data_IF_681283654105
#
_entry.id   IF_681283654105
#
_cell.length_a   1.000
_cell.length_b   1.000
_cell.length_c   1.000
_cell.angle_alpha   90.00
_cell.angle_beta   90.00
_cell.angle_gamma   90.00
#
_symmetry.space_group_name_H-M   'P 1'
#
loop_
_entity.id
_entity.type
_entity.pdbx_description
1 polymer ?
#
# COMPACT_ATOMS: atom_id res chain seq x y z
N UNK A 1 -1.39 4.14 -30.74
CA UNK A 1 -0.68 4.79 -30.01
C UNK A 1 -0.76 4.83 -28.91
N UNK A 2 -2.07 5.22 -28.54
CA UNK A 2 -2.59 5.04 -27.14
C UNK A 2 -3.03 4.12 -26.44
N UNK A 3 -3.33 2.80 -27.03
CA UNK A 3 -3.32 1.58 -26.80
C UNK A 3 -2.39 0.80 -25.81
N UNK A 4 -1.15 1.03 -26.57
CA UNK A 4 -0.12 0.30 -26.18
C UNK A 4 0.46 1.16 -24.83
N UNK A 5 0.46 1.91 -24.44
CA UNK A 5 0.65 3.03 -23.01
C UNK A 5 -0.62 2.54 -22.40
N UNK A 6 -1.82 2.39 -22.62
CA UNK A 6 -2.72 1.98 -21.79
C UNK A 6 -2.61 0.37 -21.22
N UNK A 7 -1.93 0.08 -22.23
CA UNK A 7 -1.33 -1.26 -21.64
C UNK A 7 -0.66 -1.67 -20.69
N UNK A 8 0.75 -0.94 -20.98
CA UNK A 8 1.50 -0.83 -20.33
C UNK A 8 1.51 -0.44 -18.48
N UNK A 9 0.43 0.79 -18.54
CA UNK A 9 0.04 1.35 -17.63
C UNK A 9 -1.04 0.23 -16.27
N UNK A 10 -1.55 -0.17 -17.48
CA UNK A 10 -2.64 -1.64 -16.51
C UNK A 10 -1.86 -2.36 -15.59
N UNK A 11 -0.65 -2.85 -17.09
CA UNK A 11 0.09 -3.84 -16.44
C UNK A 11 0.99 -3.23 -15.36
N UNK A 12 1.27 -2.18 -15.01
CA UNK A 12 2.40 -0.99 -13.89
C UNK A 12 1.65 -1.25 -12.85
N UNK A 13 -0.21 -0.62 -13.12
CA UNK A 13 -0.86 -0.91 -11.64
C UNK A 13 -1.30 -2.22 -11.18
N UNK A 14 -1.17 -3.46 -12.06
CA UNK A 14 -1.51 -4.61 -11.52
C UNK A 14 -0.25 -5.66 -10.81
N UNK A 15 1.37 -4.85 -11.42
CA UNK A 15 2.05 -5.30 -10.52
C UNK A 15 2.21 -4.42 -9.15
N UNK A 16 2.11 -3.13 -9.42
CA UNK A 16 2.07 -2.69 -7.76
C UNK A 16 1.01 -3.10 -7.20
N UNK A 17 0.15 -3.58 -7.34
CA UNK A 17 -0.59 -4.14 -6.48
C UNK A 17 -0.31 -5.54 -5.80
N UNK A 18 0.41 -6.56 -7.14
CA UNK A 18 0.96 -7.42 -6.16
C UNK A 18 2.15 -7.40 -5.34
N UNK A 19 3.38 -6.49 -5.86
CA UNK A 19 3.90 -5.61 -5.14
C UNK A 19 3.62 -5.78 -3.44
N UNK A 20 2.72 -4.57 -3.52
CA UNK A 20 1.99 -4.45 -2.57
C UNK A 20 1.51 -5.39 -1.21
N UNK A 21 0.84 -6.54 -1.75
CA UNK A 21 0.35 -7.58 -1.23
C UNK A 21 1.56 -8.70 -0.94
N UNK A 22 2.66 -8.56 -1.34
CA UNK A 22 3.90 -9.30 -1.34
C UNK A 22 4.74 -8.70 -0.04
N UNK A 23 5.03 -7.10 -0.02
CA UNK A 23 5.31 -6.41 0.80
C UNK A 23 4.86 -6.65 2.09
N UNK A 24 3.67 -6.65 1.75
CA UNK A 24 2.92 -6.79 3.16
C UNK A 24 2.97 -8.67 3.82
N UNK A 25 3.45 -9.72 2.77
CA UNK A 25 3.56 -10.84 3.19
C UNK A 25 4.97 -10.88 4.03
N UNK A 26 5.99 -9.69 3.28
CA UNK A 26 7.40 -10.23 3.68
C UNK A 26 7.74 -9.48 4.71
N UNK A 27 6.86 -8.36 5.01
CA UNK A 27 7.22 -7.59 6.16
C UNK A 27 6.49 -9.13 7.52
N UNK A 28 5.44 -8.93 7.20
CA UNK A 28 4.89 -10.20 8.04
C UNK A 28 5.78 -11.48 8.44
N UNK A 29 6.02 -12.54 7.21
CA UNK A 29 7.32 -13.39 7.93
C UNK A 29 8.49 -12.73 8.62
N UNK A 30 9.36 -11.22 8.13
CA UNK A 30 9.82 -10.75 8.81
C UNK A 30 9.90 -10.65 10.43
N UNK A 31 8.62 -9.98 10.45
CA UNK A 31 8.58 -9.93 11.87
C UNK A 31 8.00 -11.03 12.61
N UNK A 32 6.73 -12.35 11.96
CA UNK A 32 6.43 -12.70 12.79
C UNK A 32 6.98 -14.13 13.13
N UNK A 33 8.23 -14.40 12.63
CA UNK A 33 9.36 -15.23 13.12
C UNK A 33 9.47 -15.60 14.77
N UNK A 34 9.17 -14.30 15.22
CA UNK A 34 9.54 -13.93 16.63
C UNK A 34 8.07 -14.13 17.78
N UNK A 35 6.79 -14.21 16.84
CA UNK A 35 5.59 -14.22 17.66
C UNK A 35 5.42 -15.84 18.17
N UNK A 36 6.04 -16.89 17.16
CA UNK A 36 5.98 -18.18 17.33
C UNK A 36 7.13 -18.50 18.43
N UNK A 37 7.71 -17.81 19.16
CA UNK A 37 8.77 -18.26 20.49
C UNK A 37 7.73 -17.66 21.33
N UNK A 38 6.75 -17.79 21.57
CA UNK A 38 5.77 -17.33 22.94
C UNK A 38 5.44 -19.05 23.35
N UNK A 39 5.50 -20.01 22.13
CA UNK A 39 4.74 -21.76 22.31
C UNK A 39 5.99 -22.86 22.34
N UNK A 40 7.33 -22.49 21.49
CA UNK A 40 8.18 -24.00 21.53
C UNK A 40 8.35 -24.49 23.38
N UNK A 41 8.05 -25.72 23.44
CA UNK A 41 7.84 -27.34 22.79
C UNK A 41 8.65 -27.14 22.11
N UNK A 42 9.44 -28.05 22.07
CA UNK A 42 11.06 -28.55 21.44
C UNK A 42 10.63 -28.85 20.26
N UNK A 43 11.00 -27.84 19.31
CA UNK A 43 11.36 -28.30 17.89
C UNK A 43 12.75 -27.48 17.19
N UNK A 44 14.01 -27.80 17.26
CA UNK A 44 15.15 -27.32 16.70
C UNK A 44 14.85 -27.09 15.24
N UNK A 45 13.82 -26.75 14.92
CA UNK A 45 13.51 -27.53 13.22
C UNK A 45 12.78 -25.89 12.97
N UNK A 46 11.91 -25.50 13.23
CA UNK A 46 11.37 -24.25 12.82
C UNK A 46 11.79 -23.09 12.43
N UNK A 47 12.91 -22.29 12.84
CA UNK A 47 13.74 -21.32 12.41
C UNK A 47 13.81 -21.49 10.74
N UNK A 48 14.56 -22.36 10.89
CA UNK A 48 15.20 -22.54 9.31
C UNK A 48 14.08 -22.67 7.78
N UNK A 49 12.71 -22.70 8.33
CA UNK A 49 12.19 -22.93 7.51
C UNK A 49 11.49 -21.74 7.07
N UNK A 50 11.47 -20.70 8.27
CA UNK A 50 10.82 -19.11 8.21
C UNK A 50 12.16 -18.00 7.35
N UNK A 51 13.26 -18.72 7.03
CA UNK A 51 14.18 -17.81 6.68
C UNK A 51 14.43 -18.45 5.17
N UNK A 52 14.21 -19.44 4.91
CA UNK A 52 14.09 -19.77 3.22
C UNK A 52 12.90 -19.20 3.08
N UNK A 53 11.35 -19.35 3.29
CA UNK A 53 10.30 -18.55 2.79
C UNK A 53 10.90 -16.92 3.11
N UNK A 54 11.60 -16.44 3.64
CA UNK A 54 12.05 -14.88 3.65
C UNK A 54 12.57 -14.52 2.41
N UNK A 55 13.80 -15.57 1.97
CA UNK A 55 14.30 -15.46 0.71
C UNK A 55 13.85 -15.58 0.12
N UNK A 56 12.94 -16.52 -0.49
CA UNK A 56 12.23 -17.03 -1.57
C UNK A 56 11.41 -15.72 -1.81
N UNK A 57 10.76 -15.02 -0.74
CA UNK A 57 10.15 -13.93 -0.81
C UNK A 57 10.59 -12.93 -1.37
N UNK A 58 11.33 -12.73 -0.88
CA UNK A 58 12.36 -11.54 -1.46
C UNK A 58 13.16 -11.45 -2.96
N UNK A 59 13.15 -12.94 -3.03
CA UNK A 59 14.03 -12.80 -4.88
C UNK A 59 12.77 -12.48 -5.71
N UNK A 60 11.49 -12.97 -5.23
CA UNK A 60 10.63 -12.51 -5.80
C UNK A 60 10.05 -11.24 -6.17
N UNK A 61 10.12 -10.70 -4.86
CA UNK A 61 9.96 -9.06 -4.99
C UNK A 61 10.81 -8.28 -5.72
N UNK A 62 11.62 -8.68 -5.35
CA UNK A 62 13.20 -7.88 -6.55
C UNK A 62 13.08 -8.32 -7.75
N UNK A 63 12.86 -9.53 -8.24
CA UNK A 63 12.08 -9.90 -9.28
C UNK A 63 10.84 -9.14 -9.73
N UNK A 64 10.09 -8.70 -8.95
CA UNK A 64 8.70 -7.86 -9.53
C UNK A 64 9.05 -6.50 -9.36
N UNK A 65 9.65 -5.71 -8.50
CA UNK A 65 10.46 -4.54 -8.58
C UNK A 65 11.25 -4.20 -9.62
N UNK A 66 11.51 -5.52 -10.36
CA UNK A 66 12.55 -5.09 -11.93
C UNK A 66 11.62 -4.74 -12.89
N UNK A 67 10.78 -5.65 -13.32
CA UNK A 67 9.59 -5.61 -14.14
C UNK A 67 9.12 -4.66 -14.49
N UNK A 68 8.43 -4.11 -12.99
CA UNK A 68 8.00 -2.40 -12.90
C UNK A 68 8.54 -1.59 -13.78
N UNK A 69 10.08 -1.87 -12.96
CA UNK A 69 11.36 -0.58 -13.50
C UNK A 69 11.28 -0.49 -14.85
N UNK A 70 11.26 -1.77 -15.70
CA UNK A 70 11.02 -2.64 -17.15
C UNK A 70 10.01 -1.62 -18.10
N UNK A 71 9.15 -2.03 -17.22
CA UNK A 71 7.69 -0.93 -17.36
C UNK A 71 7.50 -0.07 -18.02
N UNK A 72 8.11 0.80 -16.54
CA UNK A 72 7.85 2.31 -16.59
C UNK A 72 9.20 3.08 -17.41
N UNK A 73 10.51 2.51 -17.77
CA UNK A 73 11.07 2.76 -18.46
C UNK A 73 10.42 2.58 -20.02
N UNK A 74 9.89 1.27 -20.35
CA UNK A 74 9.28 1.36 -21.43
C UNK A 74 7.91 2.22 -22.05
N UNK A 75 7.60 2.81 -20.66
CA UNK A 75 6.44 3.98 -21.01
C UNK A 75 7.11 5.36 -21.24
N UNK A 76 8.21 5.29 -20.94
CA UNK A 76 8.99 6.57 -21.05
C UNK A 76 9.71 7.04 -22.32
N UNK A 77 9.85 5.89 -23.28
CA UNK A 77 10.67 5.71 -24.66
C UNK A 77 9.12 6.05 -25.75
N UNK A 78 7.89 5.50 -25.49
CA UNK A 78 7.06 6.03 -26.20
C UNK A 78 6.99 7.86 -26.31
N UNK A 79 7.08 8.06 -27.49
CA UNK A 79 7.33 9.46 -28.26
C UNK A 79 6.02 10.57 -28.23
N UNK A 80 5.00 10.87 -27.18
CA UNK A 80 3.77 11.40 -27.29
C UNK A 80 3.31 12.15 -25.44
N UNK A 81 3.53 12.40 -24.80
CA UNK A 81 3.58 12.64 -23.27
C UNK A 81 3.29 14.18 -22.98
N UNK A 82 1.89 14.13 -23.89
CA UNK A 82 1.21 15.19 -23.08
C UNK A 82 1.43 15.26 -21.56
N UNK A 83 1.32 16.55 -20.70
CA UNK A 83 1.67 17.12 -19.25
C UNK A 83 1.05 15.64 -18.61
N UNK A 84 0.16 15.59 -18.74
CA UNK A 84 -1.00 14.44 -17.96
C UNK A 84 -0.30 13.18 -17.95
N UNK A 85 0.15 12.61 -19.51
CA UNK A 85 1.22 11.12 -19.52
C UNK A 85 2.43 11.30 -18.45
N UNK A 86 3.16 12.32 -18.35
CA UNK A 86 4.30 12.37 -17.66
C UNK A 86 4.22 12.64 -15.72
N UNK A 87 2.99 13.21 -15.77
CA UNK A 87 2.86 13.47 -14.54
C UNK A 87 2.36 11.56 -13.74
N UNK A 88 1.45 11.05 -14.43
CA UNK A 88 1.67 9.58 -14.72
C UNK A 88 2.74 8.74 -14.32
N UNK A 89 3.74 8.85 -15.23
CA UNK A 89 4.73 8.26 -15.38
C UNK A 89 6.04 8.71 -14.24
N UNK A 90 5.88 10.16 -13.51
CA UNK A 90 6.55 10.62 -12.49
C UNK A 90 5.73 10.13 -11.48
N UNK A 91 4.47 9.63 -11.19
CA UNK A 91 3.67 8.61 -9.85
C UNK A 91 4.19 7.37 -10.18
N UNK A 92 4.49 6.39 -10.67
CA UNK A 92 4.85 5.22 -11.28
C UNK A 92 6.36 5.28 -10.88
N UNK A 93 7.35 6.13 -10.97
CA UNK A 93 8.84 6.15 -10.73
C UNK A 93 8.54 6.18 -9.06
N UNK A 94 8.02 7.31 -8.51
CA UNK A 94 7.52 7.46 -7.07
C UNK A 94 7.29 6.74 -6.29
N UNK A 95 5.95 5.65 -6.74
CA UNK A 95 5.52 4.86 -6.06
C UNK A 95 6.55 3.47 -6.00
N UNK A 96 7.49 2.91 -7.20
CA UNK A 96 8.35 2.40 -7.34
C UNK A 96 9.56 2.38 -6.38
N UNK A 97 9.99 4.13 -6.43
CA UNK A 97 10.84 4.18 -5.46
C UNK A 97 10.35 3.60 -4.24
N UNK A 98 9.63 4.00 -3.56
CA UNK A 98 8.92 3.85 -2.28
C UNK A 98 8.74 2.07 -1.95
N UNK A 99 8.33 1.56 -3.07
CA UNK A 99 8.81 0.51 -2.80
C UNK A 99 10.02 -0.30 -2.73
N UNK A 100 11.05 0.02 -3.16
CA UNK A 100 12.62 -0.09 -3.13
C UNK A 100 13.02 -0.06 -1.60
N UNK A 101 12.29 0.98 -1.09
CA UNK A 101 12.99 1.78 -0.07
C UNK A 101 12.18 0.70 1.19
N UNK A 102 10.98 0.54 1.07
CA UNK A 102 10.15 -0.48 1.96
C UNK A 102 10.94 -1.58 1.87
N UNK A 103 11.22 -2.48 1.03
CA UNK A 103 11.81 -3.66 0.58
C UNK A 103 13.02 -3.88 1.35
N UNK A 104 13.68 -2.64 1.57
CA UNK A 104 15.17 -2.67 2.22
C UNK A 104 15.04 -2.44 3.21
N UNK A 105 13.79 -1.68 3.79
CA UNK A 105 13.53 -1.65 4.93
C UNK A 105 13.36 -2.91 5.99
N UNK A 106 12.52 -3.60 5.32
CA UNK A 106 12.79 -4.82 5.58
C UNK A 106 13.88 -5.98 5.91
N UNK A 107 14.42 -5.87 4.75
CA UNK A 107 14.97 -6.66 4.95
C UNK A 107 16.79 -6.44 5.57
N UNK A 108 16.48 -4.65 6.50
CA UNK A 108 17.76 -4.44 6.87
C UNK A 108 17.11 -4.82 8.40
N UNK A 109 15.68 -5.02 8.56
CA UNK A 109 14.88 -4.95 9.95
C UNK A 109 15.13 -6.50 10.45
N UNK A 110 14.79 -7.66 9.30
CA UNK A 110 15.35 -9.41 9.42
C UNK A 110 16.50 -9.42 9.59
N UNK A 111 17.59 -8.64 9.04
CA UNK A 111 19.00 -8.70 9.29
C UNK A 111 19.44 -8.49 10.51
N UNK A 112 19.24 -6.85 11.05
CA UNK A 112 19.39 -6.84 12.60
C UNK A 112 18.62 -7.58 13.57
N UNK A 113 17.96 -8.23 13.16
CA UNK A 113 17.03 -9.76 14.13
C UNK A 113 17.91 -11.02 13.75
N UNK A 114 18.21 -11.35 13.00
CA UNK A 114 19.21 -12.36 12.77
C UNK A 114 20.05 -12.38 13.64
N UNK A 115 20.93 -10.95 13.56
CA UNK A 115 22.56 -10.74 14.24
C UNK A 115 22.00 -10.58 15.49
N UNK A 116 20.73 -10.06 16.14
CA UNK A 116 20.39 -10.29 17.77
C UNK A 116 20.22 -11.73 18.38
N UNK A 117 19.54 -12.48 17.60
CA UNK A 117 19.78 -13.68 18.12
C UNK A 117 20.95 -14.48 17.96
N UNK A 118 21.94 -14.41 16.87
CA UNK A 118 23.01 -14.74 16.96
C UNK A 118 23.94 -14.68 17.90
N UNK A 119 23.78 -13.60 18.65
CA UNK A 119 24.57 -12.61 19.81
C UNK A 119 23.95 -13.51 21.17
N UNK A 120 22.53 -13.35 20.92
CA UNK A 120 21.93 -14.23 22.29
C UNK A 120 21.75 -15.84 22.14
N UNK A 121 22.03 -16.44 20.80
CA UNK A 121 22.54 -17.81 21.00
C UNK A 121 23.92 -17.86 21.54
N UNK A 122 25.13 -17.02 21.12
CA UNK A 122 26.29 -16.77 21.56
C UNK A 122 26.46 -17.05 23.11
N UNK A 123 25.48 -15.85 23.71
CA UNK A 123 25.54 -16.16 24.97
C UNK A 123 25.19 -17.23 25.79
N UNK A 124 24.11 -17.55 25.46
CA UNK A 124 23.35 -19.28 26.04
C UNK A 124 24.19 -20.65 26.32
N UNK A 125 25.21 -20.32 25.12
CA UNK A 125 26.36 -21.90 25.26
C UNK A 125 27.15 -21.61 26.04
N UNK A 126 27.35 -20.66 27.12
CA UNK A 126 29.01 -20.70 27.71
C UNK A 126 28.56 -20.89 29.30
N UNK A 127 27.46 -21.29 30.31
CA UNK A 127 27.59 -21.84 31.36
C UNK A 127 26.79 -23.01 31.74
N UNK A 128 27.32 -24.05 30.91
CA UNK A 128 26.96 -25.61 32.13
C UNK A 128 28.18 -26.03 32.65
N UNK A 129 28.90 -25.01 33.71
CA UNK A 129 29.83 -25.54 35.05
C UNK A 129 29.07 -26.21 35.91
N UNK A 130 28.91 -27.69 36.16
CA UNK A 130 28.47 -28.37 36.93
C UNK A 130 28.96 -28.39 38.39
N UNK A 131 28.92 -27.33 39.18
CA UNK A 131 28.94 -27.10 40.30
C UNK A 131 28.71 -26.30 41.15
N UNK A 132 28.11 -26.05 42.31
CA UNK A 132 27.28 -25.10 43.10
C UNK A 132 25.82 -24.75 42.67
N UNK A 133 24.82 -25.81 43.77
CA UNK A 133 23.46 -25.90 44.10
C UNK A 133 22.85 -24.40 44.56
N UNK A 134 23.77 -23.33 45.24
CA UNK A 134 23.43 -22.27 45.67
C UNK A 134 23.76 -21.00 45.07
N UNK A 135 24.68 -21.11 43.94
CA UNK A 135 24.38 -19.64 43.04
C UNK A 135 23.33 -20.00 42.10
N UNK A 136 23.38 -20.84 41.60
CA UNK A 136 22.07 -21.18 40.37
C UNK A 136 21.23 -20.76 41.15
N UNK A 137 20.41 -20.29 42.45
CA UNK A 137 19.15 -19.95 42.57
C UNK A 137 19.52 -18.50 43.13
N UNK A 138 20.34 -17.86 43.46
CA UNK A 138 21.10 -16.34 43.50
C UNK A 138 21.03 -16.01 42.05
N UNK A 139 21.78 -16.56 40.65
CA UNK A 139 21.81 -15.95 39.40
C UNK A 139 20.12 -16.54 38.44
N UNK A 140 19.31 -17.30 39.25
CA UNK A 140 18.05 -17.57 38.70
C UNK A 140 17.36 -16.18 39.32
N UNK A 141 17.54 -15.82 40.54
CA UNK A 141 16.60 -14.48 41.11
C UNK A 141 17.32 -13.23 40.43
N UNK A 142 18.64 -13.27 39.88
CA UNK A 142 18.99 -11.78 39.24
C UNK A 142 19.02 -11.62 37.77
N UNK A 143 18.59 -13.21 36.83
CA UNK A 143 17.90 -13.13 35.88
C UNK A 143 16.63 -12.82 35.53
N UNK A 144 15.42 -13.31 36.63
CA UNK A 144 14.48 -13.12 36.70
C UNK A 144 14.35 -11.63 36.95
N UNK A 145 14.95 -11.23 38.15
CA UNK A 145 14.38 -9.32 38.60
C UNK A 145 15.03 -8.44 36.99
N UNK A 146 16.49 -8.91 35.92
CA UNK A 146 16.41 -8.51 34.74
C UNK A 146 15.24 -8.61 33.86
N UNK A 147 14.39 -10.02 33.90
CA UNK A 147 13.39 -10.57 32.98
C UNK A 147 12.34 -9.28 33.42
N UNK A 148 12.17 -8.77 34.91
CA UNK A 148 11.10 -8.00 35.00
C UNK A 148 11.33 -6.79 34.89
N UNK A 149 12.02 -6.16 34.67
CA UNK A 149 12.82 -5.27 34.50
C UNK A 149 12.74 -4.73 32.78
N UNK A 150 12.79 -5.69 32.12
CA UNK A 150 13.25 -5.60 30.84
C UNK A 150 11.19 -5.75 30.43
N UNK A 151 10.51 -6.47 30.76
CA UNK A 151 8.93 -6.39 31.23
C UNK A 151 8.65 -5.40 31.35
N UNK A 152 9.02 -4.86 32.21
CA UNK A 152 8.54 -3.28 32.89
C UNK A 152 8.31 -2.45 31.71
N UNK A 153 10.00 -2.67 30.78
CA UNK A 153 9.83 -1.34 30.16
C UNK A 153 9.36 -1.30 28.86
N UNK A 154 8.77 -3.02 28.42
CA UNK A 154 8.26 -3.33 27.06
C UNK A 154 6.57 -2.99 27.39
N UNK A 155 6.02 -3.24 28.45
CA UNK A 155 4.94 -2.73 28.69
C UNK A 155 4.46 -1.36 29.11
N UNK A 156 5.64 -0.49 29.24
CA UNK A 156 5.45 1.14 29.32
C UNK A 156 5.57 1.44 27.96
N UNK A 157 6.35 0.62 27.09
CA UNK A 157 6.18 0.78 25.46
C UNK A 157 4.87 0.70 24.73
N UNK A 158 4.77 -0.49 24.72
CA UNK A 158 3.24 -1.19 24.68
C UNK A 158 2.11 0.44 24.91
N UNK A 159 2.21 0.58 25.94
CA UNK A 159 1.29 1.44 26.93
C UNK A 159 1.37 3.10 26.23
N UNK A 160 2.72 3.48 25.52
CA UNK A 160 3.04 4.50 24.77
C UNK A 160 1.94 4.19 23.38
N UNK A 161 2.83 3.10 22.86
CA UNK A 161 1.81 2.80 21.56
C UNK A 161 0.53 2.94 21.59
N UNK A 162 -0.02 2.05 22.41
CA UNK A 162 -1.52 2.48 22.42
C UNK A 162 -2.02 3.61 22.66
N UNK A 163 -1.27 4.61 23.36
CA UNK A 163 -1.78 5.82 23.43
C UNK A 163 -1.56 6.56 21.98
N UNK A 164 -0.66 6.46 21.68
CA UNK A 164 -0.29 7.13 20.13
C UNK A 164 -1.29 6.58 19.30
N UNK A 165 -1.60 5.48 19.19
CA UNK A 165 -2.38 4.49 18.07
C UNK A 165 -4.10 5.40 18.63
N UNK A 166 -4.58 5.57 19.86
CA UNK A 166 -6.07 6.26 20.00
C UNK A 166 -5.43 7.41 19.60
N UNK A 167 -4.44 8.22 19.89
CA UNK A 167 -4.68 9.51 19.06
C UNK A 167 -4.98 9.76 18.02
N UNK A 168 -4.31 8.93 17.40
CA UNK A 168 -4.11 8.68 15.90
C UNK A 168 -5.63 8.40 14.92
N UNK A 169 -6.41 7.16 15.77
CA UNK A 169 -7.73 6.83 15.54
C UNK A 169 -8.66 8.07 16.01
N UNK A 170 -8.51 9.09 17.00
CA UNK A 170 -9.13 9.67 17.75
C UNK A 170 -9.20 10.87 16.47
N UNK A 171 -8.36 11.54 15.95
CA UNK A 171 -7.65 12.32 14.73
C UNK A 171 -8.15 11.59 13.53
N UNK A 172 -8.16 10.36 12.99
CA UNK A 172 -9.03 9.86 11.55
C UNK A 172 -10.17 10.15 12.04
N UNK A 173 -10.70 10.17 13.04
CA UNK A 173 -12.07 10.37 13.58
C UNK A 173 -12.42 11.35 12.73
N UNK A 174 -11.76 12.27 13.49
CA UNK A 174 -12.53 13.88 13.41
C UNK A 174 -12.37 14.27 11.67
N UNK A 175 -11.07 13.73 10.78
CA UNK A 175 -10.83 13.81 9.79
C UNK A 175 -12.16 13.19 8.95
N UNK A 176 -13.06 11.74 9.23
CA UNK A 176 -13.78 11.49 8.58
C UNK A 176 -15.31 12.56 8.77
N UNK A 177 -15.42 12.80 10.07
CA UNK A 177 -16.08 13.46 10.23
C UNK A 177 -16.37 14.68 9.52
N UNK A 178 -15.04 15.16 9.30
CA UNK A 178 -15.27 16.38 8.48
C UNK A 178 -15.11 16.42 6.58
N UNK A 179 -15.09 14.98 6.58
CA UNK A 179 -15.27 14.48 5.46
C UNK A 179 -16.45 14.27 4.80
N UNK A 180 -17.22 13.57 5.76
CA UNK A 180 -18.90 13.61 5.99
C UNK A 180 -19.42 14.97 5.70
N UNK A 181 -19.22 15.65 6.59
CA UNK A 181 -19.85 17.49 6.51
C UNK A 181 -19.57 18.01 4.99
N UNK A 182 -18.32 17.66 4.32
CA UNK A 182 -18.05 18.45 3.73
C UNK A 182 -19.03 17.40 2.36
N UNK A 183 -18.95 16.43 2.20
CA UNK A 183 -19.75 15.42 1.32
C UNK A 183 -21.35 15.45 1.64
N UNK A 184 -21.85 15.90 2.19
CA UNK A 184 -23.29 16.46 2.84
C UNK A 184 -23.32 17.70 2.17
N UNK A 185 -22.34 18.71 2.39
CA UNK A 185 -22.76 19.77 1.31
C UNK A 185 -22.28 20.37 -0.17
N UNK A 186 -21.68 19.43 -0.36
CA UNK A 186 -21.47 18.90 -1.95
C UNK A 186 -23.11 17.78 -2.15
N UNK A 187 -23.76 17.20 -1.31
CA UNK A 187 -24.89 16.85 -1.72
C UNK A 187 -25.92 17.71 -1.91
N UNK A 188 -25.61 18.90 -0.68
CA UNK A 188 -27.12 19.87 -0.78
C UNK A 188 -26.38 20.78 -2.02
N UNK A 189 -25.32 20.83 -2.98
CA UNK A 189 -24.60 21.38 -4.33
C UNK A 189 -25.36 20.81 -5.01
N UNK A 190 -25.45 19.63 -4.99
CA UNK A 190 -25.51 18.72 -6.60
C UNK A 190 -27.36 19.00 -6.97
N UNK A 191 -27.96 19.62 -6.49
CA UNK A 191 -29.52 20.04 -7.08
C UNK A 191 -29.23 21.13 -8.17
N UNK A 192 -27.91 22.07 -7.71
CA UNK A 192 -27.58 23.19 -8.67
C UNK A 192 -26.94 22.46 -9.74
N UNK A 193 -26.06 22.04 -9.67
CA UNK A 193 -25.33 21.37 -10.45
C UNK A 193 -26.33 20.63 -11.80
N UNK A 194 -27.17 19.94 -11.42
CA UNK A 194 -29.01 19.60 -12.08
C UNK A 194 -29.42 21.02 -13.01
N UNK A 195 -29.87 21.52 -12.16
CA UNK A 195 -30.01 23.12 -13.19
C UNK A 195 -29.28 23.64 -13.90
N UNK A 196 -28.20 23.90 -13.71
CA UNK A 196 -26.92 24.09 -14.53
C UNK A 196 -26.82 23.10 -16.04
N UNK A 197 -26.83 21.80 -15.60
CA UNK A 197 -27.08 21.15 -16.66
C UNK A 197 -28.27 20.75 -17.83
N UNK A 198 -29.38 21.08 -16.95
CA UNK A 198 -30.74 21.24 -17.37
C UNK A 198 -30.58 22.34 -18.83
N UNK A 199 -29.97 23.54 -18.05
CA UNK A 199 -30.14 25.15 -18.61
C UNK A 199 -29.30 25.25 -20.27
N UNK A 200 -28.03 24.21 -19.91
CA UNK A 200 -27.46 23.82 -20.87
C UNK A 200 -27.89 22.86 -22.38
N UNK A 201 -28.58 22.04 -21.77
CA UNK A 201 -29.78 21.53 -22.25
C UNK A 201 -30.73 21.56 -23.37
N UNK A 202 -31.60 22.75 -23.02
CA UNK A 202 -32.33 23.46 -23.20
C UNK A 202 -32.01 25.15 -24.24
N UNK A 203 -30.75 24.59 -23.99
CA UNK A 203 -29.92 25.92 -25.11
C UNK A 203 -30.13 25.28 -26.45
N UNK A 204 -29.08 23.67 -26.54
CA UNK A 204 -28.98 22.98 -27.56
C UNK A 204 -30.08 22.47 -28.16
N UNK A 205 -31.32 22.34 -27.50
CA UNK A 205 -32.45 21.61 -28.20
C UNK A 205 -33.16 22.88 -28.93
N UNK A 206 -33.04 23.83 -28.77
CA UNK A 206 -34.22 25.04 -29.42
C UNK A 206 -33.14 25.05 -30.71
N UNK A 207 -31.91 25.09 -30.93
CA UNK A 207 -30.81 25.17 -32.11
C UNK A 207 -31.20 24.18 -33.01
N UNK A 208 -31.19 23.06 -32.36
CA UNK A 208 -32.16 21.42 -33.50
C UNK A 208 -33.02 22.03 -33.48
N UNK A 209 -34.09 22.24 -33.11
CA UNK A 209 -35.63 22.25 -33.40
C UNK A 209 -35.52 23.40 -34.45
N UNK A 210 -35.02 24.60 -34.65
CA UNK A 210 -34.90 25.67 -35.56
C UNK A 210 -34.58 25.12 -37.05
N UNK A 211 -33.25 24.26 -36.99
CA UNK A 211 -32.54 23.68 -37.70
C UNK A 211 -33.38 23.00 -38.49
N UNK A 212 -33.98 21.30 -37.75
CA UNK A 212 -35.08 20.23 -38.14
C UNK A 212 -36.28 21.15 -38.95
N UNK A 213 -36.80 22.37 -38.53
CA UNK A 213 -37.90 23.16 -39.03
C UNK A 213 -37.45 23.46 -40.12
N UNK A 214 -36.19 24.19 -40.72
CA UNK A 214 -36.18 25.25 -41.42
C UNK A 214 -36.10 23.84 -42.75
N UNK A 215 -35.16 22.90 -42.61
CA UNK A 215 -35.05 21.24 -43.39
C UNK A 215 -36.13 20.61 -43.77
N UNK A 216 -37.18 20.67 -42.76
CA UNK A 216 -38.57 20.07 -43.17
C UNK A 216 -39.33 20.95 -44.25
N UNK A 217 -39.64 22.38 -43.99
CA UNK A 217 -39.86 23.51 -44.48
C UNK A 217 -39.84 23.42 -46.27
N UNK A 218 -38.10 23.52 -46.62
CA UNK A 218 -37.28 23.56 -47.60
C UNK A 218 -37.93 21.74 -48.55
N UNK A 219 -37.66 21.22 -47.74
CA UNK A 219 -38.00 19.89 -48.18
C UNK A 219 -39.41 19.64 -48.84
N UNK A 220 -40.69 19.89 -47.82
CA UNK A 220 -41.71 19.90 -48.62
C UNK A 220 -42.10 21.02 -49.90
N UNK A 221 -41.12 21.93 -49.74
CA UNK A 221 -40.94 22.99 -51.05
C UNK A 221 -40.99 22.41 -52.40
N UNK A 222 -40.03 21.88 -52.11
CA UNK A 222 -39.20 21.22 -52.87
C UNK A 222 -39.71 19.98 -53.43
N UNK A 223 -41.06 19.18 -52.91
CA UNK A 223 -41.44 18.52 -53.29
C UNK A 223 -42.75 18.87 -53.87
N UNK A 224 -43.58 20.32 -53.24
CA UNK A 224 -44.69 20.87 -54.44
C UNK A 224 -43.68 21.08 -55.28
N UNK A 225 -42.87 21.63 -55.61
CA UNK A 225 -42.36 22.05 -57.19
C UNK A 225 -41.97 20.84 -58.32
N UNK A 226 -41.39 19.65 -57.64
CA UNK A 226 -41.39 18.31 -58.25
C UNK A 226 -42.45 17.71 -58.82
N UNK A 227 -43.86 17.77 -57.74
CA UNK A 227 -44.90 17.54 -58.11
C UNK A 227 -45.91 18.20 -58.78
N UNK A 228 -45.92 19.33 -59.20
CA UNK A 228 -46.67 20.50 -60.07
C UNK A 228 -45.13 21.07 -61.15
#
# INVERSE_FOLDING_TARGET
MGTEWDTLRKQARHLENDIDMKLIAFNKVGVGAASSTGTASNTDTSPLLGDHVFESLSLEIEQMLDKLSNINEKMSEIPNSGAAVMHVLQRHREILHGYRQEYLKIQANHTTRMEREELLRGSGLGTSSPSTSGLSRRDMYLKENTHLHSSSSLVNDQISIAMETKEHLTSQRQHLKRFQTRMHDISNRFPLISSLIQRINIRKRRESLIIGGVIAVCTILLLLYAFH
#
